data_IF_417689932029
#
_entry.id   IF_417689932029
#
_cell.length_a   1.000
_cell.length_b   1.000
_cell.length_c   1.000
_cell.angle_alpha   90.00
_cell.angle_beta   90.00
_cell.angle_gamma   90.00
#
_symmetry.space_group_name_H-M   'P 1'
#
loop_
_entity.id
_entity.type
_entity.pdbx_description
1 polymer ?
#
# COMPACT_ATOMS: atom_id res chain seq x y z
N UNK A 1 6.65 38.77 44.43
CA UNK A 1 5.90 37.44 44.19
C UNK A 1 6.38 36.95 42.86
N UNK A 2 7.11 35.46 43.03
CA UNK A 2 7.90 35.19 41.96
C UNK A 2 7.17 33.62 42.52
N UNK A 3 5.98 33.43 42.97
CA UNK A 3 5.58 31.95 43.14
C UNK A 3 4.76 31.31 42.18
N UNK A 4 3.86 32.42 41.54
CA UNK A 4 2.87 31.81 40.11
C UNK A 4 3.55 30.87 39.21
N UNK A 5 4.92 31.18 38.94
CA UNK A 5 5.45 30.64 37.38
C UNK A 5 6.23 29.57 37.77
N UNK A 6 6.65 28.60 38.72
CA UNK A 6 6.85 27.42 39.20
C UNK A 6 5.80 26.23 38.97
N UNK A 7 4.66 26.79 39.21
CA UNK A 7 3.51 25.37 39.21
C UNK A 7 3.40 25.32 37.81
N UNK A 8 3.10 25.91 36.74
CA UNK A 8 2.22 25.72 35.57
C UNK A 8 3.82 24.95 34.73
N UNK A 9 5.36 24.71 35.70
CA UNK A 9 5.79 23.88 34.93
C UNK A 9 5.79 22.59 35.40
N UNK A 10 4.92 22.18 36.42
CA UNK A 10 5.04 21.14 36.84
C UNK A 10 3.68 20.14 36.61
N UNK A 11 3.07 20.72 36.00
CA UNK A 11 1.43 20.11 35.40
C UNK A 11 1.94 19.97 33.65
N UNK A 12 2.77 20.21 33.07
CA UNK A 12 3.06 19.82 31.65
C UNK A 12 3.81 18.59 31.40
N UNK A 13 4.21 17.98 32.28
CA UNK A 13 5.05 16.55 32.07
C UNK A 13 4.11 15.72 32.48
N UNK A 14 2.78 15.51 32.52
CA UNK A 14 2.21 14.46 33.23
C UNK A 14 1.10 13.90 32.49
N UNK A 15 0.45 14.28 31.29
CA UNK A 15 -0.15 13.50 30.02
C UNK A 15 0.43 13.47 28.42
N UNK A 16 2.09 13.23 28.37
CA UNK A 16 2.08 11.83 27.96
C UNK A 16 1.50 10.85 28.67
N UNK A 17 0.49 10.89 28.80
CA UNK A 17 -0.03 9.18 28.25
C UNK A 17 0.88 8.06 27.86
N UNK A 18 1.99 7.76 28.77
CA UNK A 18 2.52 6.24 28.72
C UNK A 18 1.65 5.59 27.47
N UNK A 19 1.56 5.62 26.23
CA UNK A 19 0.55 4.85 25.27
C UNK A 19 1.73 3.27 25.68
N UNK A 20 1.44 2.49 26.34
CA UNK A 20 1.92 0.99 26.80
C UNK A 20 2.23 0.15 25.50
N UNK A 21 3.38 -0.42 25.47
CA UNK A 21 3.71 -1.10 24.10
C UNK A 21 2.19 -2.03 23.93
N UNK A 22 1.57 -2.30 24.50
CA UNK A 22 0.36 -3.67 24.70
C UNK A 22 -0.58 -2.87 23.48
N UNK A 23 -0.66 -2.07 23.05
CA UNK A 23 -2.18 -1.19 22.02
C UNK A 23 -2.06 -1.75 21.17
N UNK A 24 -0.82 -2.17 20.17
CA UNK A 24 -0.57 -2.39 18.82
C UNK A 24 -0.47 -3.58 18.20
N UNK A 25 -0.21 -4.68 19.86
CA UNK A 25 0.13 -6.50 19.77
C UNK A 25 -1.56 -6.84 20.58
N UNK A 26 -1.54 -7.98 20.17
CA UNK A 26 -2.62 -9.04 20.87
C UNK A 26 -2.30 -10.18 20.40
N UNK A 27 -2.84 -11.36 21.20
CA UNK A 27 -3.22 -12.59 20.97
C UNK A 27 -4.25 -13.20 20.47
N UNK A 28 -4.53 -13.48 19.40
CA UNK A 28 -5.66 -13.83 19.00
C UNK A 28 -5.97 -15.56 18.53
N UNK A 29 -6.84 -15.99 19.05
CA UNK A 29 -6.80 -17.64 18.55
C UNK A 29 -7.38 -17.68 16.99
N UNK A 30 -6.55 -18.71 16.89
CA UNK A 30 -6.55 -19.09 15.05
C UNK A 30 -7.63 -20.21 14.95
N UNK A 31 -7.55 -21.25 15.87
CA UNK A 31 -8.56 -22.59 14.90
C UNK A 31 -8.95 -22.98 16.90
N UNK A 32 -9.19 -22.46 17.91
CA UNK A 32 -9.72 -22.61 19.10
C UNK A 32 -8.51 -23.74 20.46
N UNK A 33 -7.51 -24.25 19.63
CA UNK A 33 -6.51 -24.82 20.31
C UNK A 33 -4.80 -24.17 20.17
N UNK A 34 -4.87 -22.97 19.15
CA UNK A 34 -3.42 -22.55 18.59
C UNK A 34 -4.09 -20.92 19.13
N UNK A 35 -2.98 -19.92 19.16
CA UNK A 35 -3.10 -18.81 19.57
C UNK A 35 -1.97 -18.48 18.39
N UNK A 36 -1.90 -17.02 17.51
CA UNK A 36 -0.96 -16.52 17.29
C UNK A 36 -1.18 -14.97 17.30
N UNK A 37 0.15 -14.36 17.52
CA UNK A 37 0.06 -12.40 17.56
C UNK A 37 0.13 -11.56 16.07
N UNK A 38 -1.01 -11.08 17.15
CA UNK A 38 -1.18 -9.97 15.48
C UNK A 38 -0.94 -8.59 15.88
N UNK A 39 -0.40 -8.22 14.73
CA UNK A 39 -0.32 -6.57 14.97
C UNK A 39 -1.96 -6.02 14.04
N UNK A 40 -2.08 -4.81 14.91
CA UNK A 40 -2.98 -3.81 14.77
C UNK A 40 -2.80 -2.45 13.90
N UNK A 41 -3.29 -2.64 12.33
CA UNK A 41 -2.93 -2.11 10.96
C UNK A 41 -3.70 -0.69 11.34
N UNK A 42 -4.84 -0.65 11.54
CA UNK A 42 -6.18 0.04 11.67
C UNK A 42 -7.20 -0.51 12.66
N UNK A 43 -7.97 0.50 13.19
CA UNK A 43 -9.12 -0.55 13.90
C UNK A 43 -9.73 -1.54 13.83
N UNK A 44 -10.30 -1.49 12.33
CA UNK A 44 -10.78 -3.03 12.26
C UNK A 44 -9.78 -3.64 11.30
N UNK A 45 -8.56 -3.53 11.18
CA UNK A 45 -7.74 -4.57 10.47
C UNK A 45 -6.32 -4.43 11.12
N UNK A 46 -6.19 -6.11 11.22
CA UNK A 46 -5.11 -6.68 11.98
C UNK A 46 -4.35 -7.81 10.76
N UNK A 47 -2.94 -8.15 11.17
CA UNK A 47 -2.92 -9.10 10.13
C UNK A 47 -1.14 -9.67 11.45
N UNK A 48 -0.97 -10.78 11.19
CA UNK A 48 -0.45 -11.70 11.64
C UNK A 48 1.19 -10.75 12.08
N UNK A 49 2.06 -10.87 12.90
CA UNK A 49 3.46 -10.31 13.46
C UNK A 49 4.47 -11.66 12.22
N UNK A 50 4.10 -12.79 12.57
CA UNK A 50 4.69 -13.75 12.02
C UNK A 50 3.96 -14.67 11.41
N UNK A 51 4.41 -15.70 10.75
CA UNK A 51 3.37 -16.77 9.75
C UNK A 51 3.50 -17.72 11.16
N UNK A 52 3.80 -17.88 12.73
CA UNK A 52 3.58 -18.94 13.42
C UNK A 52 3.00 -18.53 14.28
N UNK A 53 2.74 -20.07 14.85
CA UNK A 53 1.41 -20.24 15.74
C UNK A 53 1.86 -20.63 16.87
N UNK A 54 1.53 -20.35 18.76
CA UNK A 54 1.47 -21.44 19.51
C UNK A 54 0.19 -22.02 19.64
N UNK A 55 0.35 -23.98 19.78
CA UNK A 55 -0.40 -24.59 20.24
C UNK A 55 -0.76 -25.43 21.24
N UNK A 56 -2.07 -25.43 21.66
CA UNK A 56 -1.40 -25.82 23.33
C UNK A 56 -1.65 -27.37 23.52
N UNK A 57 -0.48 -27.59 23.88
CA UNK A 57 0.30 -28.90 24.05
C UNK A 57 1.11 -29.16 23.05
N UNK A 58 1.71 -28.26 23.00
CA UNK A 58 3.03 -28.10 21.63
C UNK A 58 3.96 -27.32 22.35
N UNK A 59 5.27 -27.62 21.91
CA UNK A 59 6.55 -26.91 22.80
C UNK A 59 6.84 -25.91 21.67
N UNK A 60 6.46 -26.81 20.38
CA UNK A 60 7.18 -26.07 19.01
C UNK A 60 6.04 -24.86 18.27
N UNK A 61 6.60 -23.98 17.44
CA UNK A 61 5.78 -23.37 16.98
C UNK A 61 5.49 -24.04 15.65
N UNK A 62 4.07 -23.80 15.13
CA UNK A 62 3.31 -24.11 14.62
C UNK A 62 2.94 -23.63 13.15
N UNK A 63 3.12 -23.85 11.76
CA UNK A 63 2.91 -23.14 10.90
C UNK A 63 1.43 -22.25 11.02
N UNK A 64 1.22 -21.09 10.77
CA UNK A 64 -0.06 -20.09 10.45
C UNK A 64 -0.73 -20.66 9.31
N UNK A 65 -2.12 -20.69 9.16
CA UNK A 65 -2.90 -21.02 8.06
C UNK A 65 -2.12 -20.59 6.68
N UNK A 66 -2.08 -20.87 5.64
CA UNK A 66 -1.23 -20.02 4.32
C UNK A 66 -2.33 -19.30 3.77
N UNK A 67 -1.99 -18.27 3.51
CA UNK A 67 -2.90 -17.19 2.94
C UNK A 67 -3.13 -15.84 3.75
N UNK A 68 -3.00 -16.20 4.80
CA UNK A 68 -3.09 -14.93 6.04
C UNK A 68 -2.19 -14.07 5.96
N UNK A 69 -2.95 -13.06 6.25
CA UNK A 69 -2.06 -11.63 5.74
C UNK A 69 -1.42 -11.53 7.40
N UNK A 70 0.14 -11.35 6.89
CA UNK A 70 1.54 -11.66 7.73
C UNK A 70 1.83 -9.84 7.66
N UNK A 71 2.68 -9.38 8.41
CA UNK A 71 3.56 -8.13 8.40
C UNK A 71 4.65 -8.35 7.83
N UNK A 72 5.24 -7.82 6.65
CA UNK A 72 6.59 -7.99 6.19
C UNK A 72 7.86 -6.94 6.69
N UNK A 73 8.63 -7.94 8.15
CA UNK A 73 9.23 -7.53 9.15
C UNK A 73 10.04 -6.54 8.33
N UNK A 74 10.75 -6.82 7.43
CA UNK A 74 11.56 -6.02 6.28
C UNK A 74 11.74 -4.77 6.85
N UNK A 75 10.36 -4.37 6.18
CA UNK A 75 9.94 -2.87 6.37
C UNK A 75 9.19 -2.25 6.97
N UNK A 76 8.92 -3.26 8.15
CA UNK A 76 8.37 -2.06 9.54
C UNK A 76 8.93 -3.04 10.29
N UNK A 77 8.51 -2.13 11.84
CA UNK A 77 8.76 -2.18 13.22
C UNK A 77 6.86 -2.73 13.63
N UNK A 78 7.24 -3.64 14.88
CA UNK A 78 5.70 -4.40 15.33
C UNK A 78 4.74 -2.95 15.39
N UNK A 79 5.13 -2.04 15.77
CA UNK A 79 4.46 -0.48 16.17
C UNK A 79 4.18 -0.15 14.79
N UNK A 80 4.47 -0.61 13.63
CA UNK A 80 3.89 -0.06 11.79
C UNK A 80 3.91 -0.93 11.08
N UNK A 81 3.39 -1.59 10.96
CA UNK A 81 3.01 -2.50 9.51
C UNK A 81 2.88 -1.52 8.24
N UNK A 82 3.93 -1.76 7.26
CA UNK A 82 3.99 -0.29 6.54
C UNK A 82 3.60 -1.64 5.40
N UNK A 83 3.70 -2.87 5.33
CA UNK A 83 3.93 -3.63 4.30
C UNK A 83 3.14 -4.91 4.64
N UNK A 84 2.22 -5.98 3.52
CA UNK A 84 1.54 -6.70 4.39
C UNK A 84 1.85 -7.93 3.11
N UNK A 85 2.49 -9.10 3.60
CA UNK A 85 2.77 -10.36 2.76
C UNK A 85 1.20 -10.90 3.16
N UNK A 86 1.50 -12.24 2.75
CA UNK A 86 0.86 -13.48 2.68
C UNK A 86 1.91 -14.87 3.21
N UNK A 87 0.98 -15.52 4.28
CA UNK A 87 1.82 -16.61 4.78
C UNK A 87 1.45 -18.03 4.08
N UNK A 88 2.95 -18.46 3.61
CA UNK A 88 3.01 -19.74 3.12
C UNK A 88 4.23 -20.51 3.88
N UNK A 89 4.01 -21.86 3.83
CA UNK A 89 4.85 -22.67 4.59
C UNK A 89 5.40 -21.81 5.83
N UNK A 90 4.75 -21.20 7.20
CA UNK A 90 5.27 -20.37 8.11
C UNK A 90 6.27 -19.11 7.89
N UNK A 91 6.24 -19.08 6.27
CA UNK A 91 6.77 -17.73 6.04
C UNK A 91 5.85 -16.34 5.38
N UNK A 92 6.40 -15.15 5.78
CA UNK A 92 5.32 -14.08 5.27
C UNK A 92 6.55 -13.75 3.84
N UNK A 93 5.37 -14.24 2.80
CA UNK A 93 5.87 -13.82 1.24
C UNK A 93 5.25 -12.99 0.83
N UNK A 94 5.87 -12.29 0.18
CA UNK A 94 4.73 -11.01 -0.59
C UNK A 94 3.88 -11.91 -1.96
N UNK A 95 2.56 -11.50 -1.87
CA UNK A 95 1.97 -12.12 -3.11
C UNK A 95 1.94 -12.08 -3.93
N UNK A 96 1.82 -12.92 -4.62
CA UNK A 96 1.57 -13.39 -6.16
C UNK A 96 2.77 -13.15 -7.33
N UNK A 97 4.10 -13.28 -6.61
CA UNK A 97 5.35 -13.37 -7.10
C UNK A 97 6.19 -14.39 -6.91
N UNK A 98 6.45 -15.48 -7.87
CA UNK A 98 6.97 -16.87 -7.84
C UNK A 98 8.17 -16.43 -8.37
N UNK A 99 8.69 -15.52 -9.07
CA UNK A 99 10.09 -14.97 -9.66
C UNK A 99 10.63 -13.49 -9.01
N UNK A 100 12.15 -14.06 -8.51
CA UNK A 100 12.63 -13.31 -7.68
C UNK A 100 13.58 -12.54 -8.92
N UNK A 101 13.79 -10.65 -8.85
CA UNK A 101 13.99 -10.25 -7.47
C UNK A 101 12.49 -9.65 -7.22
N UNK A 102 11.67 -9.61 -6.04
CA UNK A 102 10.47 -8.81 -5.77
C UNK A 102 10.77 -7.65 -5.11
N UNK A 103 10.72 -6.75 -6.11
CA UNK A 103 10.96 -5.50 -5.72
C UNK A 103 9.50 -4.87 -4.91
N UNK A 104 9.70 -4.04 -3.87
CA UNK A 104 9.01 -3.05 -3.22
C UNK A 104 8.72 -1.61 -3.43
N UNK A 105 9.02 -0.59 -4.67
CA UNK A 105 8.76 0.12 -4.92
C UNK A 105 10.08 1.22 -4.69
N UNK A 106 10.37 2.08 -5.68
CA UNK A 106 11.33 3.14 -5.26
C UNK A 106 10.40 4.26 -4.65
N UNK A 107 10.87 5.27 -4.23
CA UNK A 107 10.74 6.73 -4.08
C UNK A 107 10.67 7.26 -4.91
N UNK A 108 9.58 8.20 -5.20
CA UNK A 108 9.68 9.24 -6.07
C UNK A 108 8.58 10.40 -5.75
N UNK A 109 8.63 11.43 -6.88
CA UNK A 109 8.29 12.87 -6.47
C UNK A 109 7.54 13.22 -7.66
N UNK A 110 6.22 13.93 -7.30
CA UNK A 110 5.51 14.87 -8.78
C UNK A 110 6.66 15.97 -9.07
N UNK A 111 6.82 15.93 -10.07
CA UNK A 111 6.84 17.22 -11.17
C UNK A 111 5.55 16.99 -11.88
N UNK A 112 4.99 18.39 -12.07
CA UNK A 112 3.99 18.49 -13.52
C UNK A 112 3.13 17.60 -13.61
N UNK A 113 2.88 17.19 -12.88
CA UNK A 113 2.02 15.66 -12.83
C UNK A 113 2.46 14.47 -13.39
N UNK A 114 4.06 14.27 -13.20
CA UNK A 114 4.40 13.22 -13.42
C UNK A 114 5.08 12.28 -12.37
N UNK A 115 5.54 11.08 -11.83
CA UNK A 115 5.84 10.33 -11.22
C UNK A 115 7.24 10.22 -11.70
N UNK A 116 8.31 10.95 -10.90
CA UNK A 116 10.05 10.94 -11.00
C UNK A 116 10.65 10.36 -9.68
N UNK A 117 11.26 9.33 -10.08
CA UNK A 117 12.15 8.69 -9.27
C UNK A 117 13.35 9.58 -8.82
N UNK A 118 13.17 9.99 -6.79
CA UNK A 118 14.22 10.52 -6.63
C UNK A 118 15.14 9.87 -6.43
N UNK A 119 15.66 8.56 -6.76
CA UNK A 119 16.96 7.82 -6.51
C UNK A 119 16.44 6.75 -8.10
N UNK A 120 17.18 6.27 -8.49
CA UNK A 120 17.79 5.14 -9.32
C UNK A 120 17.84 4.02 -8.72
N UNK A 121 17.52 3.41 -7.68
CA UNK A 121 17.29 2.51 -6.96
C UNK A 121 15.89 1.82 -6.86
N UNK A 122 16.35 0.66 -6.30
CA UNK A 122 14.78 -0.18 -5.72
C UNK A 122 15.02 -0.92 -5.15
N UNK A 123 14.37 -1.07 -3.75
CA UNK A 123 14.68 -2.30 -2.75
C UNK A 123 13.95 -3.42 -3.13
N UNK A 124 14.49 -4.51 -2.96
CA UNK A 124 13.67 -6.21 -3.92
C UNK A 124 14.60 -7.08 -2.98
N UNK A 125 13.47 -7.82 -2.98
CA UNK A 125 13.58 -9.09 -2.19
C UNK A 125 14.56 -9.90 -3.73
N UNK A 126 15.85 -10.36 -2.71
CA UNK A 126 16.34 -11.52 -3.96
C UNK A 126 15.83 -13.15 -3.47
N UNK A 127 15.72 -14.33 -4.12
CA UNK A 127 15.33 -15.28 -4.30
C UNK A 127 15.90 -16.23 -3.00
N UNK A 128 17.23 -15.63 -1.86
CA UNK A 128 17.60 -15.86 -0.76
C UNK A 128 16.71 -15.39 0.34
N UNK A 129 15.45 -14.65 0.09
CA UNK A 129 14.92 -13.85 0.82
C UNK A 129 15.88 -12.45 1.28
N UNK A 130 16.74 -12.26 1.21
CA UNK A 130 17.56 -10.92 1.36
C UNK A 130 17.07 -9.59 0.75
N UNK A 131 17.25 -8.91 1.33
CA UNK A 131 16.91 -7.12 0.96
C UNK A 131 17.87 -6.91 -0.29
N UNK A 132 18.11 -6.46 -1.45
CA UNK A 132 18.86 -6.19 -2.08
C UNK A 132 18.60 -4.89 -2.54
N UNK A 133 19.85 -3.72 -3.10
CA UNK A 133 19.33 -2.60 -3.95
C UNK A 133 19.58 -3.22 -5.36
N UNK A 134 18.58 -2.82 -6.19
CA UNK A 134 18.28 -3.02 -7.48
C UNK A 134 18.33 -1.78 -8.87
N UNK A 135 19.54 -1.21 -9.21
CA UNK A 135 19.14 -0.11 -10.68
C UNK A 135 17.53 -0.14 -11.34
N UNK A 136 16.92 0.95 -10.96
CA UNK A 136 16.10 0.83 -11.66
C UNK A 136 16.33 0.87 -13.41
N UNK A 137 15.32 0.61 -14.51
CA UNK A 137 15.22 0.58 -15.80
C UNK A 137 15.80 1.17 -16.75
N UNK A 138 17.26 1.81 -17.09
CA UNK A 138 17.65 2.52 -18.15
C UNK A 138 16.27 3.47 -18.86
N UNK A 139 16.72 4.30 -18.49
CA UNK A 139 15.28 5.43 -19.49
C UNK A 139 14.53 5.42 -18.33
N UNK A 140 13.88 4.97 -17.44
CA UNK A 140 13.13 5.72 -15.86
C UNK A 140 12.79 7.09 -15.73
N UNK A 141 12.91 7.90 -16.04
CA UNK A 141 12.74 8.71 -15.44
C UNK A 141 12.58 9.40 -14.02
N UNK A 142 13.80 10.51 -13.45
CA UNK A 142 14.44 10.71 -12.26
C UNK A 142 15.11 12.15 -12.00
N UNK A 143 14.99 12.27 -10.69
CA UNK A 143 15.12 13.70 -10.31
C UNK A 143 16.57 13.67 -10.31
N UNK A 144 17.25 14.93 -11.26
CA UNK A 144 18.99 15.09 -11.08
C UNK A 144 19.45 15.57 -10.03
N UNK A 145 20.52 15.06 -8.88
CA UNK A 145 21.14 15.35 -7.95
C UNK A 145 21.72 17.11 -8.36
N UNK A 146 20.88 18.30 -7.65
CA UNK A 146 21.61 18.93 -7.69
C UNK A 146 22.30 19.43 -6.39
N UNK A 147 23.90 19.89 -7.15
CA UNK A 147 24.48 20.61 -5.98
C UNK A 147 23.89 22.07 -4.99
N UNK A 148 24.45 21.71 -3.67
CA UNK A 148 23.28 22.57 -2.50
C UNK A 148 23.15 24.27 -2.90
N UNK A 149 23.76 24.56 -3.73
CA UNK A 149 24.64 26.28 -3.52
C UNK A 149 23.88 26.95 -4.69
N UNK A 150 23.35 26.37 -6.08
CA UNK A 150 22.78 27.30 -6.85
C UNK A 150 21.19 27.76 -7.29
N UNK A 151 20.25 26.49 -6.52
CA UNK A 151 18.98 25.98 -7.35
C UNK A 151 18.22 26.51 -6.34
N UNK A 152 18.07 28.14 -5.64
CA UNK A 152 16.78 28.63 -5.09
C UNK A 152 15.71 28.97 -5.91
N UNK A 153 15.96 29.14 -7.31
CA UNK A 153 15.36 30.02 -8.37
C UNK A 153 14.91 28.79 -9.38
N UNK A 154 15.72 27.68 -9.62
CA UNK A 154 15.16 26.68 -10.52
C UNK A 154 14.73 25.14 -10.03
N UNK A 155 13.58 25.39 -9.77
CA UNK A 155 13.38 23.93 -9.30
C UNK A 155 13.94 22.42 -10.04
N UNK A 156 13.56 21.63 -9.48
CA UNK A 156 13.95 20.15 -9.56
C UNK A 156 14.15 19.98 -11.27
N UNK A 157 15.07 19.24 -11.38
CA UNK A 157 15.20 18.96 -12.74
C UNK A 157 15.15 17.56 -13.06
N UNK A 158 14.60 17.12 -14.15
CA UNK A 158 14.21 15.47 -14.80
C UNK A 158 15.91 14.96 -15.23
N UNK A 159 15.51 14.60 -15.16
CA UNK A 159 16.57 13.32 -15.81
C UNK A 159 15.68 11.71 -16.27
N UNK A 160 16.87 11.07 -16.05
CA UNK A 160 16.40 9.62 -16.85
C UNK A 160 18.10 8.56 -16.12
N UNK A 161 17.56 7.26 -15.65
CA UNK A 161 18.32 6.32 -15.38
C UNK A 161 19.22 5.93 -15.93
N UNK A 162 20.43 5.52 -15.94
CA UNK A 162 21.37 4.90 -16.80
C UNK A 162 22.41 4.44 -15.57
N UNK A 163 22.56 3.42 -15.28
CA UNK A 163 23.03 2.57 -14.82
C UNK A 163 22.87 2.66 -13.17
N UNK A 164 21.98 2.99 -12.86
CA UNK A 164 21.74 3.55 -11.19
C UNK A 164 22.00 5.07 -11.07
N UNK A 165 22.18 5.53 -11.93
CA UNK A 165 22.35 7.29 -12.00
C UNK A 165 21.32 7.86 -12.63
N UNK A 166 20.92 8.97 -12.08
CA UNK A 166 20.11 9.82 -13.11
C UNK A 166 21.03 10.88 -14.00
N UNK A 167 20.59 11.16 -15.16
CA UNK A 167 21.31 11.67 -16.08
C UNK A 167 20.13 12.43 -16.89
N UNK A 168 20.73 13.91 -16.93
CA UNK A 168 19.76 14.88 -17.70
C UNK A 168 19.48 14.34 -19.16
N UNK A 169 18.17 14.25 -19.45
CA UNK A 169 17.83 13.91 -20.57
C UNK A 169 16.60 14.77 -21.53
N UNK A 170 17.05 15.25 -22.33
CA UNK A 170 16.05 16.33 -23.57
C UNK A 170 15.17 15.42 -24.10
N UNK A 171 13.81 15.86 -23.41
CA UNK A 171 12.31 14.89 -24.00
C UNK A 171 12.31 15.21 -25.54
N UNK A 172 12.04 14.32 -26.39
CA UNK A 172 11.52 14.28 -27.62
C UNK A 172 9.98 14.43 -27.67
N UNK A 173 9.61 15.38 -28.47
CA UNK A 173 8.44 15.51 -28.94
C UNK A 173 7.60 14.78 -29.80
N UNK A 174 7.16 13.56 -28.81
CA UNK A 174 5.88 13.14 -30.02
C UNK A 174 5.25 11.89 -29.19
N UNK A 175 3.90 12.37 -28.53
CA UNK A 175 2.72 10.96 -28.39
C UNK A 175 2.09 12.64 -27.65
N UNK A 176 0.41 11.73 -27.44
CA UNK A 176 -0.02 12.51 -27.02
C UNK A 176 -0.31 12.33 -25.21
N UNK A 177 0.00 13.04 -25.08
CA UNK A 177 -0.10 13.73 -23.39
C UNK A 177 -0.71 12.98 -22.02
N UNK A 178 -0.62 11.55 -21.80
CA UNK A 178 -1.18 11.16 -20.95
C UNK A 178 -0.55 11.52 -19.34
N UNK A 179 -1.54 12.48 -18.96
CA UNK A 179 -1.14 13.06 -17.75
C UNK A 179 -1.35 12.05 -16.17
N UNK A 180 -0.66 12.14 -15.54
CA UNK A 180 -0.86 10.58 -14.36
C UNK A 180 -0.44 10.99 -13.25
N UNK A 181 -1.30 11.20 -12.36
CA UNK A 181 -0.99 11.10 -11.16
C UNK A 181 -0.31 10.41 -10.36
N UNK A 182 0.67 10.26 -9.48
CA UNK A 182 1.18 9.23 -9.10
C UNK A 182 0.71 9.74 -7.93
N UNK A 183 -0.12 8.56 -7.14
CA UNK A 183 -0.41 8.47 -5.63
C UNK A 183 0.48 7.91 -4.47
N UNK A 184 1.39 6.41 -4.96
CA UNK A 184 2.52 6.02 -4.39
C UNK A 184 3.68 6.01 -5.30
N UNK A 185 4.53 5.02 -4.85
CA UNK A 185 5.83 4.72 -5.69
C UNK A 185 5.89 3.47 -6.37
N UNK A 186 4.51 3.55 -6.90
CA UNK A 186 3.80 2.00 -7.85
C UNK A 186 2.77 2.60 -8.41
N UNK A 187 2.04 3.64 -7.94
CA UNK A 187 0.40 3.42 -8.18
C UNK A 187 0.15 4.72 -9.04
N UNK A 188 0.68 4.29 -10.42
CA UNK A 188 0.58 5.79 -11.27
C UNK A 188 -1.14 5.41 -12.08
N UNK A 189 -2.10 6.30 -11.39
CA UNK A 189 -3.66 6.84 -11.88
C UNK A 189 -3.75 7.67 -12.66
N UNK A 190 -4.21 7.69 -13.81
CA UNK A 190 -4.76 8.52 -14.98
C UNK A 190 -5.14 10.19 -14.08
N UNK A 191 -5.02 11.26 -14.76
CA UNK A 191 -5.76 12.35 -13.79
C UNK A 191 -7.11 12.43 -14.52
N UNK A 192 -7.10 11.74 -15.85
CA UNK A 192 -8.35 11.86 -16.70
C UNK A 192 -8.49 10.75 -17.39
N UNK A 193 -10.06 10.71 -17.63
CA UNK A 193 -10.51 9.20 -18.57
C UNK A 193 -10.63 9.65 -20.11
N UNK A 194 -10.03 10.70 -20.59
CA UNK A 194 -9.40 11.43 -21.63
C UNK A 194 -7.83 11.67 -21.92
N UNK A 195 -7.77 11.15 -22.99
CA UNK A 195 -5.89 12.09 -23.18
C UNK A 195 -6.49 13.31 -24.62
N UNK A 196 -5.62 14.57 -24.13
CA UNK A 196 -5.46 15.57 -25.23
C UNK A 196 -4.00 15.19 -25.99
N UNK A 197 -4.18 15.16 -27.48
CA UNK A 197 -3.68 14.90 -28.61
C UNK A 197 -3.29 16.43 -29.24
N UNK A 198 -1.97 16.82 -29.75
CA UNK A 198 -1.31 17.68 -30.49
C UNK A 198 -2.40 18.07 -31.61
N UNK A 199 -2.80 17.08 -32.14
CA UNK A 199 -4.16 17.19 -33.31
C UNK A 199 -5.34 18.04 -32.63
N UNK A 200 -5.35 18.52 -31.41
CA UNK A 200 -6.70 18.66 -30.51
C UNK A 200 -7.99 17.48 -30.99
N UNK A 201 -7.50 16.13 -30.95
CA UNK A 201 -8.32 15.28 -30.73
C UNK A 201 -7.92 14.54 -29.31
N UNK A 202 -9.49 14.20 -29.30
CA UNK A 202 -9.58 13.91 -27.80
C UNK A 202 -9.74 12.31 -27.82
N UNK A 203 -8.58 11.03 -26.96
CA UNK A 203 -8.61 9.97 -27.00
C UNK A 203 -9.46 9.18 -25.59
N UNK A 204 -10.64 9.05 -25.79
CA UNK A 204 -10.98 7.82 -24.07
C UNK A 204 -10.26 6.72 -24.07
N UNK A 205 -9.70 6.74 -22.78
CA UNK A 205 -9.23 5.27 -22.10
C UNK A 205 -10.39 4.42 -22.29
N UNK A 206 -9.88 3.34 -21.79
CA UNK A 206 -10.84 1.89 -21.95
C UNK A 206 -11.74 1.93 -20.79
N UNK A 207 -12.82 1.71 -21.06
CA UNK A 207 -13.55 1.79 -19.35
C UNK A 207 -13.63 0.64 -18.35
N UNK A 208 -13.01 1.14 -17.12
CA UNK A 208 -12.30 0.06 -16.17
C UNK A 208 -11.00 0.92 -16.02
N UNK A 209 -10.32 1.67 -17.01
CA UNK A 209 -9.28 1.82 -16.44
C UNK A 209 -9.29 3.11 -15.25
N UNK A 210 -8.40 2.75 -13.87
CA UNK A 210 -8.13 3.78 -12.90
C UNK A 210 -7.97 5.27 -13.29
N UNK A 211 -8.76 5.94 -12.43
CA UNK A 211 -8.52 7.91 -12.87
C UNK A 211 -8.75 8.18 -11.25
N UNK A 212 -8.33 9.60 -11.13
CA UNK A 212 -8.24 10.39 -10.22
C UNK A 212 -9.85 10.81 -10.15
N UNK A 213 -10.45 10.57 -9.28
CA UNK A 213 -11.83 10.90 -9.34
C UNK A 213 -12.36 12.11 -8.12
N UNK A 214 -11.32 12.55 -6.91
CA UNK A 214 -10.66 13.37 -6.63
C UNK A 214 -9.48 13.57 -5.75
N UNK A 215 -9.14 14.50 -5.84
CA UNK A 215 -7.34 15.89 -5.32
C UNK A 215 -7.75 16.42 -4.98
N UNK A 216 -6.96 16.67 -3.82
CA UNK A 216 -6.58 18.28 -3.30
C UNK A 216 -5.39 18.52 -3.61
N UNK A 217 -4.98 19.98 -3.49
CA UNK A 217 -3.71 20.69 -4.16
C UNK A 217 -3.75 21.13 -2.91
N UNK A 218 -2.62 20.91 -2.03
CA UNK A 218 -1.86 20.98 -1.21
C UNK A 218 -0.67 21.95 -1.37
N UNK A 219 -0.64 23.58 -0.51
CA UNK A 219 0.32 24.36 -0.37
C UNK A 219 1.32 24.21 0.09
N UNK A 220 2.82 23.66 0.47
CA UNK A 220 3.77 23.48 0.83
C UNK A 220 4.40 24.50 1.17
N UNK A 221 4.59 24.86 2.99
CA UNK A 221 5.26 26.21 3.23
C UNK A 221 6.59 25.57 2.95
N UNK A 222 7.83 26.58 3.03
CA UNK A 222 7.24 28.02 2.70
C UNK A 222 6.60 28.55 1.20
N UNK A 223 5.91 29.55 1.20
CA UNK A 223 4.80 29.91 0.41
C UNK A 223 5.61 30.33 -1.11
N UNK A 224 7.18 29.96 -1.06
CA UNK A 224 8.38 29.79 -2.86
C UNK A 224 7.85 28.67 -3.03
N UNK A 225 7.56 26.89 -2.53
CA UNK A 225 7.56 26.50 -3.20
C UNK A 225 6.23 25.59 -3.47
N UNK A 226 6.47 24.37 -4.29
CA UNK A 226 5.49 23.88 -5.27
C UNK A 226 4.14 23.62 -4.61
N UNK A 227 3.09 23.80 -5.72
CA UNK A 227 1.99 23.09 -5.64
C UNK A 227 1.91 21.80 -5.36
N UNK A 228 1.67 20.89 -4.58
CA UNK A 228 1.49 18.96 -4.42
C UNK A 228 -0.10 18.75 -5.04
N UNK A 229 -0.32 18.24 -5.93
CA UNK A 229 -1.63 17.26 -5.63
C UNK A 229 -1.41 16.09 -4.97
N UNK A 230 -2.48 15.79 -4.25
CA UNK A 230 -2.77 14.94 -3.26
C UNK A 230 -4.02 13.86 -4.17
N UNK A 231 -3.72 12.78 -4.38
CA UNK A 231 -5.33 11.89 -5.02
C UNK A 231 -5.42 11.39 -3.98
N UNK A 232 -6.70 11.82 -3.49
CA UNK A 232 -7.45 11.37 -2.19
C UNK A 232 -8.60 10.17 -2.70
N UNK A 233 -9.44 10.09 -3.57
CA UNK A 233 -9.71 8.87 -4.15
C UNK A 233 -9.68 8.80 -5.44
N UNK A 234 -9.54 7.67 -5.90
CA UNK A 234 -9.40 6.53 -7.07
C UNK A 234 -10.98 5.78 -7.54
N UNK A 235 -11.54 6.54 -8.67
CA UNK A 235 -12.08 5.80 -10.00
C UNK A 235 -12.29 4.83 -10.41
N UNK A 236 -12.77 4.87 -11.84
CA UNK A 236 -12.68 4.18 -12.73
C UNK A 236 -13.31 5.31 -13.71
N UNK A 237 -12.67 4.76 -15.40
CA UNK A 237 -13.13 4.87 -16.43
C UNK A 237 -14.90 4.70 -16.70
N UNK A 238 -15.58 5.31 -17.08
CA UNK A 238 -17.18 4.79 -17.61
C UNK A 238 -17.20 5.94 -19.25
N UNK A 239 -17.36 5.66 -20.16
CA UNK A 239 -17.52 6.12 -20.96
C UNK A 239 -16.87 7.70 -21.05
N UNK A 240 -15.69 7.50 -20.69
CA UNK A 240 -14.61 8.96 -20.71
C UNK A 240 -14.81 9.31 -19.68
N UNK A 241 -15.54 9.28 -18.60
CA UNK A 241 -15.79 10.19 -17.35
C UNK A 241 -15.03 9.01 -16.06
N UNK A 242 -14.72 9.69 -14.87
CA UNK A 242 -14.33 9.15 -13.96
C UNK A 242 -15.43 9.61 -12.45
N UNK A 243 -15.74 7.91 -13.07
CA UNK A 243 -16.76 8.05 -11.97
C UNK A 243 -16.27 7.33 -10.42
N UNK A 244 -17.08 7.43 -9.19
CA UNK A 244 -16.96 6.22 -8.68
C UNK A 244 -17.27 5.06 -8.51
N UNK A 245 -16.07 4.38 -7.73
CA UNK A 245 -16.46 2.87 -7.51
C UNK A 245 -18.11 2.48 -7.01
N UNK A 246 -18.53 1.51 -7.36
CA UNK A 246 -19.94 1.33 -6.39
C UNK A 246 -19.52 0.35 -5.46
N UNK A 247 -20.48 0.88 -4.41
CA UNK A 247 -19.75 -0.25 -3.13
C UNK A 247 -19.68 -1.64 -2.96
N UNK A 248 -19.37 -2.41 -2.49
CA UNK A 248 -18.90 -3.42 -1.99
C UNK A 248 -18.56 -4.18 -1.06
N UNK A 249 -19.60 -5.34 -0.77
CA UNK A 249 -19.67 -6.13 0.30
C UNK A 249 -19.38 -7.34 -0.12
N UNK A 250 -18.83 -8.48 0.45
CA UNK A 250 -18.76 -9.52 0.09
C UNK A 250 -19.63 -10.54 0.70
N UNK A 251 -20.27 -11.18 -0.10
CA UNK A 251 -21.57 -11.91 0.04
C UNK A 251 -21.04 -12.59 1.72
N UNK A 252 -22.11 -13.02 2.44
CA UNK A 252 -22.12 -14.08 4.11
C UNK A 252 -21.54 -15.11 3.50
N UNK A 253 -20.61 -15.84 4.32
CA UNK A 253 -20.02 -17.51 3.91
C UNK A 253 -20.51 -17.86 4.88
N UNK A 254 -21.54 -19.61 3.89
CA UNK A 254 -22.35 -20.04 4.53
C UNK A 254 -21.91 -21.02 5.15
N UNK A 255 -21.72 -20.60 7.11
CA UNK A 255 -21.14 -20.98 7.89
C UNK A 255 -21.62 -22.70 8.19
N UNK A 256 -21.57 -23.42 7.26
CA UNK A 256 -21.59 -24.99 7.09
C UNK A 256 -21.16 -26.13 8.18
N UNK A 257 -19.88 -25.73 8.93
CA UNK A 257 -19.18 -26.00 9.95
C UNK A 257 -18.39 -25.73 10.59
N UNK A 258 -19.52 -24.44 11.17
CA UNK A 258 -18.85 -23.45 11.94
C UNK A 258 -16.84 -22.90 11.69
N UNK A 259 -16.93 -22.83 10.42
CA UNK A 259 -15.64 -21.79 10.13
C UNK A 259 -16.52 -20.58 10.06
N UNK A 260 -14.98 -19.36 10.14
CA UNK A 260 -15.29 -18.08 10.51
C UNK A 260 -14.26 -17.65 9.10
N UNK A 261 -14.85 -16.80 8.43
CA UNK A 261 -14.15 -15.81 7.62
C UNK A 261 -14.48 -14.54 8.19
N UNK A 262 -12.96 -14.06 7.96
CA UNK A 262 -12.85 -12.70 8.71
C UNK A 262 -12.91 -11.70 6.87
N UNK A 263 -13.37 -10.29 7.32
CA UNK A 263 -13.60 -9.37 6.08
C UNK A 263 -13.00 -8.06 6.85
N UNK A 264 -12.52 -7.43 6.12
CA UNK A 264 -11.32 -5.87 6.49
C UNK A 264 -12.50 -4.91 5.66
N UNK A 265 -13.16 -3.92 6.45
CA UNK A 265 -13.46 -2.76 6.33
C UNK A 265 -12.68 -1.66 6.20
N UNK A 266 -12.51 -1.23 4.69
CA UNK A 266 -11.11 -0.47 4.01
C UNK A 266 -12.08 0.74 4.43
N UNK A 267 -13.14 1.34 3.36
CA UNK A 267 -13.79 2.05 3.76
C UNK A 267 -15.01 2.01 3.85
N UNK A 268 -16.12 3.21 4.08
CA UNK A 268 -17.68 2.84 4.36
C UNK A 268 -18.22 2.11 3.35
N UNK A 269 -17.47 2.00 1.99
CA UNK A 269 -18.44 1.73 0.80
C UNK A 269 -17.51 0.77 0.37
N UNK A 270 -16.58 -0.10 0.91
CA UNK A 270 -15.75 -0.94 0.50
C UNK A 270 -15.41 -1.83 1.67
N UNK A 271 -15.68 -2.84 1.89
CA UNK A 271 -15.16 -4.36 2.51
C UNK A 271 -15.17 -5.44 1.62
N UNK A 272 -13.87 -6.31 1.98
CA UNK A 272 -12.99 -7.22 1.33
C UNK A 272 -12.95 -8.39 2.38
N UNK A 273 -12.83 -9.51 1.62
CA UNK A 273 -12.18 -10.79 2.14
C UNK A 273 -10.50 -9.91 2.87
N UNK A 274 -10.28 -10.66 4.26
CA UNK A 274 -9.14 -10.69 4.10
C UNK A 274 -7.91 -11.96 3.60
N UNK A 275 -8.85 -12.91 3.46
CA UNK A 275 -8.38 -14.05 2.70
C UNK A 275 -8.78 -14.97 2.15
N UNK A 276 -8.82 -15.66 1.01
CA UNK A 276 -9.97 -16.66 0.56
C UNK A 276 -10.56 -18.32 0.93
N UNK A 277 -9.98 -18.13 2.27
CA UNK A 277 -9.91 -19.34 2.98
C UNK A 277 -10.74 -19.22 4.43
N UNK A 278 -11.89 -19.53 4.68
CA UNK A 278 -12.23 -19.65 6.50
C UNK A 278 -11.44 -20.40 7.33
N UNK A 279 -11.19 -20.33 8.39
CA UNK A 279 -10.73 -21.17 9.79
C UNK A 279 -12.03 -21.57 10.27
N UNK A 280 -11.94 -22.86 10.56
CA UNK A 280 -12.63 -23.71 11.63
C UNK A 280 -12.75 -24.05 12.56
N UNK A 281 -13.69 -24.37 13.44
CA UNK A 281 -13.32 -25.15 15.38
C UNK A 281 -12.16 -25.90 15.32
N UNK A 282 -12.55 -26.55 13.94
CA UNK A 282 -11.61 -28.19 14.17
C UNK A 282 -9.92 -28.20 13.45
N UNK A 283 -9.55 -26.83 12.74
CA UNK A 283 -8.49 -26.75 12.77
C UNK A 283 -8.49 -27.11 10.93
N UNK A 284 -9.66 -27.34 10.66
CA UNK A 284 -9.90 -27.44 9.12
C UNK A 284 -9.76 -26.08 8.58
N UNK A 285 -9.52 -25.78 6.91
CA UNK A 285 -9.68 -24.54 6.48
C UNK A 285 -11.09 -24.65 5.34
N UNK A 286 -11.56 -23.51 5.17
CA UNK A 286 -13.07 -23.94 3.75
C UNK A 286 -12.80 -22.86 2.92
N UNK A 287 -12.29 -23.01 1.66
CA UNK A 287 -12.22 -22.32 0.66
C UNK A 287 -13.93 -21.04 0.29
N UNK A 288 -13.44 -20.03 0.48
CA UNK A 288 -14.69 -19.00 0.38
C UNK A 288 -15.07 -18.98 -1.23
N UNK A 289 -16.42 -18.49 -1.46
CA UNK A 289 -17.15 -18.51 -2.67
C UNK A 289 -15.51 -17.49 -3.86
N UNK A 290 -15.40 -18.40 -5.24
CA UNK A 290 -14.99 -17.83 -6.07
C UNK A 290 -15.51 -16.47 -6.55
N UNK A 291 -14.19 -15.60 -6.85
CA UNK A 291 -14.59 -14.29 -7.40
C UNK A 291 -15.19 -13.10 -6.16
N UNK A 292 -14.79 -13.57 -5.32
CA UNK A 292 -15.28 -12.74 -4.40
C UNK A 292 -14.20 -11.51 -4.10
N UNK A 293 -14.01 -10.39 -3.85
CA UNK A 293 -12.93 -9.72 -3.86
C UNK A 293 -12.22 -9.99 -2.37
N UNK A 294 -10.97 -9.82 -2.53
CA UNK A 294 -10.21 -10.04 -1.29
C UNK A 294 -8.97 -9.06 -0.95
N UNK A 295 -8.17 -8.86 -0.21
CA UNK A 295 -7.30 -7.81 0.37
C UNK A 295 -5.69 -8.73 -0.41
N UNK A 296 -5.57 -8.16 -1.51
CA UNK A 296 -3.95 -8.79 -2.13
C UNK A 296 -2.61 -8.10 -1.44
N UNK A 297 -2.81 -6.54 -1.00
CA UNK A 297 -1.67 -6.11 -0.71
C UNK A 297 -2.14 -4.52 0.15
N UNK A 298 -1.18 -4.42 1.26
CA UNK A 298 -1.97 -3.34 1.91
C UNK A 298 -0.08 -2.96 1.93
N UNK A 299 0.25 -1.92 1.69
CA UNK A 299 0.91 -0.55 1.85
C UNK A 299 0.74 0.87 2.76
N UNK A 300 1.41 0.67 3.67
CA UNK A 300 1.71 2.64 4.76
C UNK A 300 2.17 3.55 4.04
N UNK A 301 1.66 4.48 3.35
CA UNK A 301 2.11 6.00 3.15
C UNK A 301 2.00 6.66 4.24
N UNK A 302 3.02 7.61 3.75
CA UNK A 302 2.95 9.24 4.96
C UNK A 302 1.72 9.74 5.37
N UNK A 303 0.61 9.75 4.22
CA UNK A 303 -0.48 10.22 4.76
C UNK A 303 -1.55 9.45 4.46
N UNK A 304 -1.34 8.16 3.43
CA UNK A 304 -2.52 7.72 2.70
C UNK A 304 -1.76 6.91 2.67
N UNK A 305 -3.03 6.02 2.76
CA UNK A 305 -2.66 4.17 2.74
C UNK A 305 -3.37 3.11 1.96
N UNK A 306 -2.68 2.72 0.99
CA UNK A 306 -2.74 1.90 -0.56
C UNK A 306 -3.04 0.44 -0.02
N UNK A 307 -4.30 0.38 -0.87
CA UNK A 307 -4.97 -1.39 -0.19
C UNK A 307 -4.59 -1.95 -2.12
N UNK A 308 -4.32 -2.86 -2.79
CA UNK A 308 -4.54 -3.40 -3.87
C UNK A 308 -5.10 -4.97 -3.60
N UNK A 309 -6.54 -4.58 -4.48
CA UNK A 309 -7.58 -5.42 -4.39
C UNK A 309 -7.28 -6.84 -5.08
N UNK A 310 -7.61 -7.86 -4.78
CA UNK A 310 -7.48 -9.20 -5.64
C UNK A 310 -8.90 -9.99 -5.60
N UNK A 311 -9.30 -10.83 -6.03
CA UNK A 311 -10.19 -12.08 -6.44
C UNK A 311 -9.84 -13.20 -6.04
N UNK A 312 -10.86 -13.77 -5.33
CA UNK A 312 -10.62 -15.06 -5.19
C UNK A 312 -10.69 -16.11 -6.04
N UNK A 313 -9.79 -17.20 -6.25
CA UNK A 313 -10.05 -18.40 -6.87
C UNK A 313 -9.40 -19.42 -6.59
N UNK A 314 -10.12 -20.54 -5.79
CA UNK A 314 -9.46 -21.98 -5.19
C UNK A 314 -9.01 -21.70 -4.33
N UNK A 315 -9.64 -20.83 -3.45
CA UNK A 315 -9.10 -20.47 -2.01
C UNK A 315 -7.63 -19.33 -1.97
N UNK A 316 -7.53 -18.88 -3.18
CA UNK A 316 -5.82 -17.76 -3.38
C UNK A 316 -6.63 -16.65 -3.82
N UNK A 317 -5.58 -15.84 -3.04
CA UNK A 317 -6.41 -14.19 -3.58
C UNK A 317 -5.24 -13.65 -4.87
N UNK A 318 -6.01 -14.04 -5.87
CA UNK A 318 -5.27 -13.51 -6.79
C UNK A 318 -5.70 -12.22 -7.56
N UNK A 319 -4.19 -11.22 -7.83
CA UNK A 319 -4.02 -9.80 -8.20
C UNK A 319 -5.75 -9.96 -9.15
N UNK A 320 -6.15 -8.26 -8.80
CA UNK A 320 -7.26 -7.76 -9.92
C UNK A 320 -6.36 -6.43 -10.45
N UNK A 321 -6.39 -6.73 -11.80
CA UNK A 321 -5.45 -5.67 -12.29
C UNK A 321 -6.11 -4.21 -12.30
N UNK A 322 -5.62 -2.60 -11.99
CA UNK A 322 -6.45 -1.89 -12.01
C UNK A 322 -7.76 -1.66 -10.86
N UNK A 323 -7.21 -2.59 -9.69
CA UNK A 323 -8.51 -2.60 -8.16
C UNK A 323 -6.97 -2.12 -7.30
N UNK A 324 -6.94 -0.52 -6.82
CA UNK A 324 -6.43 0.03 -6.01
C UNK A 324 -7.29 1.11 -5.73
N UNK A 325 -7.07 0.77 -4.83
CA UNK A 325 -7.29 1.79 -3.20
C UNK A 325 -7.13 2.79 -2.31
N UNK A 326 -7.15 3.94 -2.72
CA UNK A 326 -6.31 5.07 -0.92
C UNK A 326 -7.71 5.75 -0.02
N UNK A 327 -6.72 5.58 1.16
CA UNK A 327 -7.53 6.07 2.15
C UNK A 327 -6.67 6.86 2.99
N UNK A 328 -7.16 7.89 3.52
CA UNK A 328 -6.14 8.85 4.11
C UNK A 328 -6.08 8.42 5.72
N UNK A 329 -5.61 8.86 6.04
CA UNK A 329 -4.79 8.24 7.48
C UNK A 329 -5.76 8.90 8.87
#
# INVERSE_FOLDING_TARGET
MPLTLLLIVQLCTTVLGSKTDDDFKTTVPINGTCNATVLKVRKNFTVLEYCLMTCKGSLNLEDAPDERLCNLAAFGTEENVKYTGKCNYGSCRPPGKTKYPVCFGYETMDIEGEEIAKVCHDSCFSSDHQLSEINLPNGQKCVVPSSYFRSIFKGPKVGICVNGTCKEKKLSEDTCGRKVLTVSSRINIDASCTLECKNDTTKRLKDGTQCVFRSTVKRRWPWFWRWTTQVNEIGICLNGKCARRKPYKPPEHNTTKGCNATDILIHSNLTVASDCRAGCSHGTVENRTDYIHCLWQYIRGTYLDFFSIGSCLSGICQRLENYTVVVER
#
